data_IF_299207309304
#
_entry.id   IF_299207309304
#
_cell.length_a   1.000
_cell.length_b   1.000
_cell.length_c   1.000
_cell.angle_alpha   90.00
_cell.angle_beta   90.00
_cell.angle_gamma   90.00
#
_symmetry.space_group_name_H-M   'P 1'
#
loop_
_entity.id
_entity.type
_entity.pdbx_description
1 polymer ?
#
# COMPACT_ATOMS: atom_id res chain seq x y z
N UNK A 1 13.68 -25.53 -16.46
CA UNK A 1 14.25 -25.96 -15.13
C UNK A 1 12.64 -26.55 -14.88
N UNK A 2 12.51 -28.01 -14.74
CA UNK A 2 11.11 -28.62 -14.10
C UNK A 2 10.92 -27.72 -12.88
N UNK A 3 9.67 -27.37 -12.14
CA UNK A 3 9.53 -27.45 -11.06
C UNK A 3 9.65 -28.17 -9.76
N UNK A 4 10.00 -28.27 -8.80
CA UNK A 4 9.47 -29.20 -7.89
C UNK A 4 7.74 -29.43 -6.92
N UNK A 5 7.86 -30.22 -6.26
CA UNK A 5 6.03 -30.21 -5.85
C UNK A 5 5.74 -29.32 -4.74
N UNK A 6 6.94 -28.49 -4.09
CA UNK A 6 6.48 -26.76 -3.25
C UNK A 6 6.71 -25.85 -5.10
N UNK A 7 7.12 -25.78 -6.20
CA UNK A 7 7.43 -25.14 -7.16
C UNK A 7 8.13 -24.10 -6.39
N UNK A 8 9.22 -24.43 -6.04
CA UNK A 8 10.68 -23.81 -5.47
C UNK A 8 10.84 -22.84 -6.77
N UNK A 9 11.12 -21.63 -6.70
CA UNK A 9 12.63 -20.93 -7.48
C UNK A 9 13.92 -21.09 -6.99
N UNK A 10 15.04 -20.79 -7.41
CA UNK A 10 16.06 -20.86 -6.64
C UNK A 10 16.42 -20.61 -5.52
N UNK A 11 15.38 -20.06 -4.58
CA UNK A 11 15.71 -19.77 -2.87
C UNK A 11 14.54 -19.43 -2.50
N UNK A 12 13.36 -19.84 -2.94
CA UNK A 12 11.76 -19.02 -1.88
C UNK A 12 10.68 -20.19 -3.21
N UNK A 13 9.88 -20.81 -2.12
CA UNK A 13 8.93 -21.69 -2.34
C UNK A 13 7.66 -20.65 -2.19
N UNK A 14 6.67 -20.35 -3.14
CA UNK A 14 5.15 -19.55 -2.76
C UNK A 14 4.55 -20.62 -2.25
N UNK A 15 4.49 -22.35 -2.65
CA UNK A 15 3.20 -22.96 -1.89
C UNK A 15 3.71 -23.11 0.19
N UNK A 16 5.11 -23.15 0.25
CA UNK A 16 5.71 -22.95 1.88
C UNK A 16 5.30 -21.71 2.60
N UNK A 17 5.49 -20.55 1.89
CA UNK A 17 5.15 -19.49 2.80
C UNK A 17 3.38 -19.04 2.73
N UNK A 18 2.99 -19.50 1.70
CA UNK A 18 1.35 -18.96 1.19
C UNK A 18 0.48 -19.07 3.14
N UNK A 19 0.85 -19.86 3.81
CA UNK A 19 0.00 -20.17 4.84
C UNK A 19 0.27 -18.79 5.84
N UNK A 20 1.77 -18.87 6.14
CA UNK A 20 2.36 -17.48 6.75
C UNK A 20 1.54 -16.18 6.23
N UNK A 21 1.72 -16.11 5.10
CA UNK A 21 1.34 -14.90 4.11
C UNK A 21 -0.38 -14.48 4.63
N UNK A 22 -0.81 -15.82 4.58
CA UNK A 22 -2.73 -15.49 4.51
C UNK A 22 -2.79 -14.99 6.22
N UNK A 23 -1.98 -15.68 7.44
CA UNK A 23 -2.79 -15.34 8.57
C UNK A 23 -1.61 -14.15 8.84
N UNK A 24 -0.59 -13.49 7.88
CA UNK A 24 -0.23 -12.10 8.41
C UNK A 24 -1.26 -11.17 7.73
N UNK A 25 -1.83 -11.31 6.65
CA UNK A 25 -3.05 -10.42 5.91
C UNK A 25 -4.06 -10.55 6.93
N UNK A 26 -4.90 -11.63 7.38
CA UNK A 26 -5.63 -11.99 8.61
C UNK A 26 -5.53 -11.00 9.87
N UNK A 27 -4.65 -10.82 10.05
CA UNK A 27 -4.32 -10.55 11.36
C UNK A 27 -4.34 -8.68 11.15
N UNK A 28 -3.57 -8.27 9.71
CA UNK A 28 -3.56 -6.70 10.10
C UNK A 28 -5.07 -6.42 9.36
N UNK A 29 -5.99 -7.25 8.50
CA UNK A 29 -7.28 -7.00 8.46
C UNK A 29 -8.60 -7.08 9.86
N UNK A 30 -8.09 -7.97 10.56
CA UNK A 30 -8.36 -7.94 11.71
C UNK A 30 -8.23 -6.50 13.00
N UNK A 31 -6.73 -6.29 12.83
CA UNK A 31 -6.64 -4.88 13.16
C UNK A 31 -7.14 -3.95 12.75
N UNK A 32 -7.87 -3.40 11.55
CA UNK A 32 -7.87 -2.62 10.81
C UNK A 32 -9.94 -2.55 11.15
N UNK A 33 -10.49 -3.49 11.03
CA UNK A 33 -11.41 -3.55 11.58
C UNK A 33 -11.61 -2.96 13.08
N UNK A 34 -10.91 -3.25 14.34
CA UNK A 34 -10.88 -2.66 15.09
C UNK A 34 -10.64 -1.50 15.24
N UNK A 35 -9.62 -0.88 14.70
CA UNK A 35 -9.73 0.54 14.14
C UNK A 35 -10.45 0.87 13.64
N UNK A 36 -11.22 0.99 12.88
CA UNK A 36 -12.62 0.95 12.12
C UNK A 36 -13.75 1.60 13.08
N UNK A 37 -13.48 0.46 13.91
CA UNK A 37 -14.91 -0.08 15.10
C UNK A 37 -14.60 1.27 16.00
N UNK A 38 -13.17 1.54 16.39
CA UNK A 38 -13.09 2.89 17.45
C UNK A 38 -13.04 4.84 16.38
N UNK A 39 -12.99 4.52 15.15
CA UNK A 39 -12.90 5.62 14.49
C UNK A 39 -14.49 5.78 14.03
N UNK A 40 -15.27 4.87 14.40
CA UNK A 40 -17.10 5.35 14.31
C UNK A 40 -17.35 5.77 14.81
N UNK A 41 -17.14 5.94 16.19
CA UNK A 41 -17.94 7.23 17.13
C UNK A 41 -17.27 8.39 16.87
N UNK A 42 -16.38 9.11 16.14
CA UNK A 42 -15.99 10.18 16.02
C UNK A 42 -16.94 11.17 14.94
N UNK A 43 -17.57 12.14 15.08
CA UNK A 43 -17.58 12.63 14.18
C UNK A 43 -16.83 13.68 13.75
N UNK A 44 -15.84 13.48 12.68
CA UNK A 44 -14.87 14.01 12.04
C UNK A 44 -14.35 14.05 10.52
N UNK A 45 -14.92 15.15 9.83
CA UNK A 45 -14.36 14.79 8.58
C UNK A 45 -12.99 14.38 8.26
N UNK A 46 -11.81 14.44 8.93
CA UNK A 46 -10.85 13.64 9.34
C UNK A 46 -11.42 11.93 9.23
N UNK A 47 -12.07 11.46 10.53
CA UNK A 47 -12.40 9.63 10.70
C UNK A 47 -13.09 9.41 9.22
N UNK A 48 -14.11 10.45 8.63
CA UNK A 48 -14.63 9.71 7.20
C UNK A 48 -13.81 9.04 6.33
N UNK A 49 -12.53 10.23 6.58
CA UNK A 49 -11.89 9.24 5.65
C UNK A 49 -10.94 8.51 5.10
N UNK A 50 -10.53 8.63 6.72
CA UNK A 50 -9.13 7.30 7.25
C UNK A 50 -10.16 6.05 7.23
N UNK A 51 -11.85 6.13 7.90
CA UNK A 51 -12.30 5.16 7.59
C UNK A 51 -12.67 4.54 6.09
N UNK A 52 -13.17 5.32 5.36
CA UNK A 52 -12.57 4.86 3.58
C UNK A 52 -11.51 4.00 3.28
N UNK A 53 -10.17 4.75 3.84
CA UNK A 53 -9.06 4.03 3.54
C UNK A 53 -9.08 2.60 4.10
N UNK A 54 -9.46 2.71 5.17
CA UNK A 54 -9.02 1.65 6.45
C UNK A 54 -10.48 0.43 5.68
N UNK A 55 -11.75 0.89 5.34
CA UNK A 55 -12.19 -0.23 4.71
C UNK A 55 -12.01 -0.76 3.38
N UNK A 56 -11.13 -0.23 2.75
CA UNK A 56 -10.71 -0.50 1.13
C UNK A 56 -9.77 -1.39 1.79
N UNK A 57 -8.45 -1.03 2.76
CA UNK A 57 -7.49 -1.86 3.26
C UNK A 57 -7.97 -3.10 3.87
N UNK A 58 -8.94 -3.41 4.50
CA UNK A 58 -9.70 -4.48 4.99
C UNK A 58 -9.81 -5.16 3.99
N UNK A 59 -10.47 -4.50 3.25
CA UNK A 59 -11.05 -5.87 1.88
C UNK A 59 -10.23 -6.30 0.98
N UNK A 60 -8.60 -5.40 0.85
CA UNK A 60 -7.90 -5.90 0.18
C UNK A 60 -6.98 -6.97 0.82
N UNK A 61 -6.72 -7.16 2.25
CA UNK A 61 -6.01 -7.52 2.73
C UNK A 61 -7.02 -9.13 3.29
N UNK A 62 -8.12 -8.88 3.35
CA UNK A 62 -9.29 -10.25 3.42
C UNK A 62 -8.94 -11.29 1.94
N UNK A 63 -9.08 -10.48 0.99
CA UNK A 63 -8.84 -10.66 -0.47
C UNK A 63 -7.74 -12.10 -0.57
N UNK A 64 -6.78 -10.81 0.36
CA UNK A 64 -5.60 -11.12 -0.02
C UNK A 64 -5.41 -12.45 0.64
N UNK A 65 -5.70 -12.58 1.76
CA UNK A 65 -5.86 -13.49 3.13
C UNK A 65 -6.53 -14.96 2.38
N UNK A 66 -7.63 -14.46 1.57
CA UNK A 66 -8.67 -15.39 0.90
C UNK A 66 -7.67 -16.20 -0.13
N UNK A 67 -6.39 -15.51 -1.00
CA UNK A 67 -6.08 -15.63 -2.16
C UNK A 67 -4.81 -17.01 -1.35
N UNK A 68 -4.17 -16.45 -0.59
CA UNK A 68 -2.81 -16.90 -0.08
C UNK A 68 -3.37 -18.37 0.22
N UNK A 69 -4.84 -18.38 0.81
CA UNK A 69 -5.57 -19.56 1.74
C UNK A 69 -5.63 -20.97 0.18
N UNK A 70 -6.25 -20.12 -0.48
CA UNK A 70 -6.34 -20.68 -1.90
C UNK A 70 -5.24 -21.64 -2.19
N UNK A 71 -4.12 -20.80 -2.43
CA UNK A 71 -2.69 -21.15 -3.11
C UNK A 71 -2.00 -22.35 -2.02
N UNK A 72 -2.38 -22.12 -0.60
CA UNK A 72 -1.73 -23.35 0.40
C UNK A 72 -2.77 -24.64 -0.01
N UNK A 73 -3.93 -24.44 -0.30
CA UNK A 73 -4.98 -26.17 -0.58
C UNK A 73 -4.29 -26.36 -2.36
N UNK A 74 -3.35 -25.85 -3.58
CA UNK A 74 -3.10 -26.01 -4.40
C UNK A 74 -2.34 -27.55 -4.40
N UNK A 75 -2.68 -28.41 -4.89
CA UNK A 75 -1.97 -29.95 -4.90
C UNK A 75 -1.22 -30.09 -6.86
N UNK A 76 0.03 -30.36 -6.76
CA UNK A 76 0.94 -30.48 -7.54
C UNK A 76 1.15 -32.21 -8.44
N UNK A 77 0.40 -32.32 -9.31
CA UNK A 77 0.25 -33.47 -10.00
C UNK A 77 1.21 -33.77 -10.97
N UNK A 78 1.85 -35.17 -10.52
CA UNK A 78 3.24 -35.10 -11.68
C UNK A 78 2.78 -34.93 -13.24
N UNK A 79 1.91 -34.93 -13.75
CA UNK A 79 1.96 -34.74 -15.35
C UNK A 79 1.24 -33.29 -15.65
N UNK A 80 1.22 -32.51 -14.25
CA UNK A 80 1.15 -30.77 -15.46
C UNK A 80 1.64 -29.47 -14.00
N UNK A 81 2.48 -30.55 -13.50
CA UNK A 81 3.30 -29.96 -12.49
C UNK A 81 3.73 -28.44 -12.74
N UNK A 82 4.18 -27.73 -14.16
CA UNK A 82 4.38 -26.87 -14.26
C UNK A 82 3.48 -25.81 -14.73
N UNK A 83 1.87 -26.23 -15.33
CA UNK A 83 0.86 -25.77 -15.32
C UNK A 83 0.44 -25.51 -13.89
N UNK A 84 0.65 -26.14 -13.08
CA UNK A 84 0.02 -25.54 -11.69
C UNK A 84 1.17 -24.67 -10.95
N UNK A 85 2.26 -24.66 -11.35
CA UNK A 85 3.26 -24.25 -10.68
C UNK A 85 3.00 -22.30 -11.12
N UNK A 86 2.88 -22.64 -12.77
CA UNK A 86 2.87 -21.05 -12.80
C UNK A 86 1.92 -20.61 -12.60
N UNK A 87 0.79 -21.06 -12.16
CA UNK A 87 -0.95 -20.31 -11.76
C UNK A 87 -0.49 -19.82 -10.30
N UNK A 88 0.09 -20.83 -8.87
CA UNK A 88 0.42 -20.75 -7.76
C UNK A 88 1.36 -19.26 -7.54
N UNK A 89 2.53 -19.17 -8.48
CA UNK A 89 3.12 -18.15 -8.71
C UNK A 89 2.48 -16.85 -9.03
N UNK A 90 1.76 -16.89 -10.49
CA UNK A 90 1.00 -15.62 -10.54
C UNK A 90 0.53 -15.60 -9.56
N UNK A 91 -0.84 -16.06 -9.20
CA UNK A 91 -1.75 -15.81 -7.81
C UNK A 91 -0.94 -15.44 -6.38
N UNK A 92 0.47 -16.19 -5.81
CA UNK A 92 1.65 -15.44 -4.86
C UNK A 92 1.65 -13.65 -5.35
N UNK A 93 2.12 -13.60 -6.49
CA UNK A 93 3.00 -12.70 -7.20
C UNK A 93 1.74 -10.90 -6.89
N UNK A 94 0.39 -11.44 -7.37
CA UNK A 94 -0.47 -10.55 -7.19
C UNK A 94 -1.24 -10.36 -5.44
N UNK A 95 -1.22 -11.48 -5.18
CA UNK A 95 -1.54 -11.50 -3.39
C UNK A 95 -0.59 -10.49 -2.71
N UNK A 96 1.19 -11.27 -3.30
CA UNK A 96 1.79 -10.00 -2.19
C UNK A 96 1.33 -8.20 -2.99
N UNK A 97 1.88 -8.12 -3.87
CA UNK A 97 0.62 -7.03 -4.25
C UNK A 97 -0.08 -6.24 -3.64
N UNK A 98 -1.16 -7.28 -3.53
CA UNK A 98 -2.59 -7.00 -2.68
C UNK A 98 -2.06 -6.57 -0.78
N UNK A 99 -1.10 -7.47 -0.62
CA UNK A 99 -0.61 -7.37 1.38
C UNK A 99 0.02 -5.99 1.04
N UNK A 100 1.22 -5.68 0.42
CA UNK A 100 2.13 -4.96 0.38
C UNK A 100 1.23 -3.07 0.28
N UNK A 101 0.24 -3.08 -0.87
CA UNK A 101 -0.73 -1.64 -0.31
C UNK A 101 -2.08 -2.08 0.51
N UNK A 102 -2.36 -2.91 1.15
CA UNK A 102 -3.20 -2.91 2.08
C UNK A 102 -2.16 -2.92 3.56
N UNK A 103 -1.01 -3.37 3.90
CA UNK A 103 0.12 -2.95 5.26
C UNK A 103 0.70 -1.82 5.03
N UNK A 104 0.71 -0.81 3.61
CA UNK A 104 0.54 0.23 3.44
C UNK A 104 -0.35 1.76 3.80
N UNK A 105 -1.32 0.89 3.47
CA UNK A 105 -2.50 1.65 3.91
C UNK A 105 -3.32 1.67 5.39
N UNK A 106 -2.66 0.82 5.88
CA UNK A 106 -3.31 0.75 7.72
C UNK A 106 -1.74 1.31 8.27
N UNK A 107 -0.67 1.49 7.89
CA UNK A 107 0.23 2.61 8.39
C UNK A 107 0.03 4.13 8.26
N UNK A 108 -0.54 4.25 6.53
CA UNK A 108 -1.09 5.73 6.72
C UNK A 108 -1.92 5.92 7.22
N UNK A 109 -2.94 5.33 7.63
CA UNK A 109 -4.41 5.60 7.95
C UNK A 109 -3.96 5.84 9.59
N UNK A 110 -3.07 4.99 10.22
CA UNK A 110 -2.64 5.14 11.43
C UNK A 110 -2.55 6.62 11.61
N UNK A 111 -1.04 7.23 10.69
CA UNK A 111 -0.95 8.23 10.80
C UNK A 111 -1.46 9.48 10.74
N UNK A 112 -2.42 9.27 9.92
CA UNK A 112 -3.59 10.19 10.21
C UNK A 112 -4.33 10.34 11.80
N UNK A 113 -4.78 8.97 12.06
CA UNK A 113 -5.39 9.24 13.79
C UNK A 113 -3.99 9.54 14.09
N UNK A 114 -2.95 9.34 14.38
CA UNK A 114 -2.12 10.10 15.22
C UNK A 114 -1.78 11.75 15.20
N UNK A 115 -2.10 11.92 14.04
CA UNK A 115 -1.78 13.73 13.44
C UNK A 115 -3.40 14.12 13.53
N UNK A 116 -4.70 13.54 13.54
CA UNK A 116 -5.63 14.44 13.91
C UNK A 116 -5.81 14.09 15.49
N UNK A 117 -5.33 13.23 16.48
CA UNK A 117 -5.23 12.91 17.45
C UNK A 117 -4.87 13.85 18.55
N UNK A 118 -3.17 14.64 17.63
CA UNK A 118 -2.02 15.74 18.01
C UNK A 118 -2.98 17.34 17.96
N UNK A 119 -3.61 17.18 16.59
CA UNK A 119 -4.52 18.48 16.56
C UNK A 119 -5.25 18.97 17.48
N UNK A 120 -6.00 17.89 17.86
CA UNK A 120 -7.10 18.20 18.46
C UNK A 120 -6.77 18.53 20.33
N UNK A 121 -5.83 17.94 20.67
CA UNK A 121 -5.13 17.95 21.64
C UNK A 121 -4.35 18.99 21.98
N UNK A 122 -3.51 19.97 20.82
CA UNK A 122 -2.73 20.81 21.13
C UNK A 122 -3.70 22.26 21.04
N UNK A 123 -4.93 21.99 20.77
CA UNK A 123 -5.81 23.39 20.47
C UNK A 123 -6.07 23.09 22.53
N UNK A 124 -6.02 22.58 23.03
CA UNK A 124 -6.31 21.78 23.88
C UNK A 124 -5.75 22.22 25.72
N UNK A 125 -4.24 22.31 25.20
CA UNK A 125 -3.62 22.47 26.16
C UNK A 125 -1.97 23.63 26.38
N UNK A 126 -1.44 23.62 26.98
CA UNK A 126 0.02 24.59 27.63
C UNK A 126 1.20 23.88 26.53
N UNK A 127 2.33 24.66 26.33
CA UNK A 127 2.96 25.30 25.50
C UNK A 127 4.03 23.52 25.27
N UNK A 128 4.36 22.70 26.59
CA UNK A 128 5.33 22.40 26.56
C UNK A 128 4.76 20.62 25.94
N UNK A 129 3.80 19.88 26.03
CA UNK A 129 2.72 18.77 25.67
C UNK A 129 2.91 19.06 23.93
N UNK A 130 2.70 20.50 23.27
CA UNK A 130 3.12 20.90 22.10
C UNK A 130 4.12 20.10 21.28
N UNK A 131 5.30 19.97 21.96
CA UNK A 131 6.51 19.64 21.14
C UNK A 131 5.74 18.06 21.61
N UNK A 132 5.70 17.34 22.03
CA UNK A 132 5.20 15.46 22.02
C UNK A 132 4.41 15.41 21.57
N UNK A 133 3.54 16.04 21.20
CA UNK A 133 2.01 15.77 20.23
C UNK A 133 2.98 16.31 18.80
N UNK A 134 3.58 17.25 18.29
CA UNK A 134 4.82 17.70 17.43
C UNK A 134 4.94 16.36 16.64
N UNK A 135 5.92 15.48 17.59
CA UNK A 135 6.65 14.36 17.30
C UNK A 135 6.26 12.62 17.47
N UNK A 136 4.42 12.82 17.77
CA UNK A 136 3.51 12.02 17.58
C UNK A 136 2.60 12.29 16.38
N UNK A 137 2.93 13.32 15.81
CA UNK A 137 2.27 13.21 14.20
C UNK A 137 3.83 13.08 13.30
N UNK A 138 5.09 13.70 13.55
CA UNK A 138 5.67 13.55 12.73
C UNK A 138 6.44 12.22 12.67
N UNK A 139 5.76 11.07 13.82
CA UNK A 139 5.70 9.53 13.77
C UNK A 139 5.09 8.72 12.82
N UNK A 140 3.30 9.37 12.42
CA UNK A 140 2.50 8.45 11.91
C UNK A 140 3.30 8.64 10.35
N UNK A 141 3.68 9.92 9.97
CA UNK A 141 4.40 9.88 8.31
C UNK A 141 5.30 9.40 8.43
N UNK A 142 6.39 8.88 9.43
CA UNK A 142 7.51 8.08 9.28
C UNK A 142 7.29 6.76 9.24
N UNK A 143 6.05 6.11 9.73
CA UNK A 143 5.70 4.92 9.82
C UNK A 143 5.25 4.46 8.41
N UNK A 144 4.44 5.73 7.94
CA UNK A 144 4.06 5.59 6.61
C UNK A 144 4.63 5.25 5.51
N UNK A 145 6.19 6.16 5.46
CA UNK A 145 7.16 5.66 4.58
C UNK A 145 7.91 4.43 4.99
N UNK A 146 7.89 4.21 5.95
CA UNK A 146 8.49 2.77 6.40
C UNK A 146 8.26 1.64 5.52
N UNK A 147 6.73 1.61 5.75
CA UNK A 147 5.89 1.02 5.31
C UNK A 147 5.83 0.81 3.51
N UNK A 148 5.53 2.19 3.53
CA UNK A 148 5.72 2.34 1.41
C UNK A 148 7.01 1.52 0.94
N UNK A 149 8.13 1.85 1.62
CA UNK A 149 9.11 1.96 1.35
C UNK A 149 9.88 -0.24 1.42
N UNK A 150 9.30 -0.56 2.47
CA UNK A 150 9.09 -2.26 2.61
C UNK A 150 8.14 -2.61 1.70
N UNK A 151 7.29 -2.45 1.71
CA UNK A 151 6.03 -2.75 0.09
C UNK A 151 6.60 -2.70 -0.90
N UNK A 152 7.55 -1.16 -1.67
CA UNK A 152 8.15 -1.41 -2.42
C UNK A 152 9.04 -2.57 -2.85
N UNK A 153 9.86 -2.61 -2.07
CA UNK A 153 10.99 -3.46 -2.04
C UNK A 153 10.45 -4.92 -2.26
N UNK A 154 9.53 -5.30 -1.22
CA UNK A 154 8.97 -6.82 -1.09
C UNK A 154 8.58 -6.65 -2.62
N UNK A 155 8.07 -6.02 -3.54
CA UNK A 155 7.00 -6.39 -4.72
C UNK A 155 7.96 -6.47 -6.10
N UNK A 156 9.40 -5.54 -5.54
CA UNK A 156 10.20 -5.89 -6.48
C UNK A 156 10.87 -6.83 -6.64
N UNK A 157 11.45 -7.80 -5.45
CA UNK A 157 12.18 -9.09 -5.46
C UNK A 157 10.54 -10.05 -6.24
N UNK A 158 9.82 -9.97 -5.45
CA UNK A 158 8.51 -10.52 -6.12
C UNK A 158 8.61 -10.56 -7.22
N UNK A 159 8.39 -9.24 -8.21
CA UNK A 159 8.49 -9.14 -9.31
C UNK A 159 9.59 -10.10 -10.27
N UNK A 160 10.72 -9.52 -9.59
CA UNK A 160 12.06 -10.12 -10.16
C UNK A 160 11.63 -12.22 -10.24
N UNK A 161 11.43 -12.60 -9.01
CA UNK A 161 11.43 -13.96 -8.61
C UNK A 161 10.24 -14.40 -9.66
N UNK A 162 9.38 -13.88 -10.12
CA UNK A 162 8.19 -14.00 -10.84
C UNK A 162 8.74 -14.49 -12.26
N UNK A 163 9.54 -13.26 -13.00
CA UNK A 163 9.74 -12.85 -13.79
C UNK A 163 10.74 -13.99 -14.23
N UNK A 164 11.75 -14.38 -13.31
CA UNK A 164 12.87 -15.73 -12.98
C UNK A 164 12.04 -17.16 -13.58
N UNK A 165 10.80 -17.26 -12.83
CA UNK A 165 9.83 -18.42 -12.93
C UNK A 165 9.75 -18.70 -14.11
N UNK A 166 8.82 -17.65 -15.00
CA UNK A 166 7.89 -17.36 -15.89
C UNK A 166 8.96 -17.46 -17.24
N UNK A 167 10.05 -17.17 -17.09
CA UNK A 167 10.51 -17.32 -18.64
C UNK A 167 12.30 -18.84 -18.39
N UNK A 168 12.11 -18.69 -17.01
CA UNK A 168 12.95 -20.17 -16.60
C UNK A 168 14.40 -19.70 -16.94
N UNK A 169 15.09 -18.79 -17.01
CA UNK A 169 15.99 -17.97 -16.99
C UNK A 169 16.04 -16.70 -16.40
N UNK A 170 17.50 -16.06 -15.37
CA UNK A 170 17.71 -15.15 -15.14
C UNK A 170 16.97 -13.94 -16.40
N UNK A 171 16.17 -12.95 -16.07
CA UNK A 171 15.44 -11.30 -16.70
C UNK A 171 16.61 -11.07 -17.50
N UNK A 172 16.91 -10.52 -18.23
CA UNK A 172 18.08 -10.01 -19.05
C UNK A 172 18.13 -8.45 -18.37
N UNK A 173 19.36 -8.56 -17.54
CA UNK A 173 19.96 -7.34 -16.92
C UNK A 173 19.41 -6.23 -16.58
N UNK A 174 19.02 -5.95 -18.06
CA UNK A 174 18.42 -4.68 -17.71
C UNK A 174 16.88 -4.01 -17.79
N UNK A 175 16.17 -5.82 -17.58
CA UNK A 175 14.50 -5.65 -17.11
C UNK A 175 14.82 -5.56 -15.63
N UNK A 176 15.92 -6.29 -14.88
CA UNK A 176 16.00 -6.47 -13.28
C UNK A 176 16.73 -5.31 -13.13
N UNK A 177 17.29 -4.30 -13.50
CA UNK A 177 17.63 -2.63 -13.75
C UNK A 177 16.91 -1.69 -13.75
N UNK A 178 16.04 -2.12 -14.86
CA UNK A 178 14.88 -0.95 -15.26
C UNK A 178 13.87 -0.69 -13.91
N UNK A 179 13.55 -2.25 -13.26
CA UNK A 179 12.51 -2.56 -12.17
C UNK A 179 13.40 -1.82 -10.37
N UNK A 180 14.65 -2.06 -10.66
CA UNK A 180 14.97 -2.25 -9.33
C UNK A 180 15.38 -0.47 -9.37
N UNK A 181 15.73 0.06 -10.41
CA UNK A 181 15.83 2.02 -10.74
C UNK A 181 14.64 2.27 -10.58
N UNK A 182 13.91 1.97 -11.21
CA UNK A 182 12.12 2.52 -10.70
C UNK A 182 11.60 2.47 -9.34
N UNK A 183 11.76 1.34 -8.74
CA UNK A 183 11.83 1.37 -7.38
C UNK A 183 12.24 1.81 -6.30
N UNK A 184 13.75 2.58 -6.76
CA UNK A 184 14.43 3.50 -6.10
C UNK A 184 14.14 4.68 -6.88
N UNK A 185 13.69 4.91 -7.86
CA UNK A 185 12.87 6.24 -7.79
C UNK A 185 11.86 6.35 -6.74
N UNK A 186 10.21 5.44 -6.86
CA UNK A 186 9.62 5.70 -6.19
C UNK A 186 9.63 5.99 -4.57
N UNK A 187 10.68 5.00 -3.89
CA UNK A 187 11.67 5.22 -2.54
C UNK A 187 12.17 6.95 -2.31
N UNK A 188 12.36 7.40 -3.03
CA UNK A 188 13.25 8.46 -3.05
C UNK A 188 11.92 9.56 -2.98
N UNK A 189 10.79 9.43 -4.35
CA UNK A 189 9.85 9.92 -4.11
C UNK A 189 8.77 10.29 -3.01
N UNK A 190 8.66 9.21 -2.61
CA UNK A 190 8.17 9.06 -1.24
C UNK A 190 8.90 9.29 -0.06
N UNK A 191 10.46 9.23 0.29
CA UNK A 191 10.78 10.11 1.16
C UNK A 191 10.72 11.57 0.85
N UNK A 192 11.07 12.00 -0.15
CA UNK A 192 10.85 13.19 -0.58
C UNK A 192 10.00 14.09 -0.10
N UNK A 193 8.23 13.35 -0.61
CA UNK A 193 7.21 13.80 0.11
C UNK A 193 6.87 13.70 1.27
N UNK A 194 7.18 13.02 1.53
CA UNK A 194 6.77 12.37 3.46
C UNK A 194 7.59 13.45 4.23
N UNK A 195 9.39 13.77 4.00
CA UNK A 195 9.83 14.61 4.79
C UNK A 195 9.88 16.23 4.08
N UNK A 196 9.06 16.89 3.34
CA UNK A 196 8.53 17.56 2.91
C UNK A 196 7.02 18.17 3.65
N UNK A 197 6.29 17.45 3.97
CA UNK A 197 5.00 17.36 4.27
C UNK A 197 4.99 17.08 5.42
N UNK A 198 5.71 16.19 6.40
CA UNK A 198 5.73 16.04 8.25
C UNK A 198 6.65 17.40 8.24
N UNK A 199 7.22 18.51 7.39
CA UNK A 199 8.47 19.71 7.76
C UNK A 199 6.97 20.06 7.91
N UNK A 200 6.05 20.53 7.01
CA UNK A 200 5.02 21.73 6.92
C UNK A 200 4.11 21.39 7.93
N UNK A 201 3.49 20.21 8.58
CA UNK A 201 3.16 20.00 9.67
C UNK A 201 3.77 20.47 11.10
N UNK A 202 5.06 20.40 11.19
CA UNK A 202 5.62 20.69 12.63
C UNK A 202 5.91 22.50 12.12
N UNK A 203 5.79 22.63 11.40
CA UNK A 203 5.81 24.25 11.52
C UNK A 203 4.51 24.64 11.53
N UNK A 204 3.60 24.18 11.04
CA UNK A 204 2.64 24.86 11.23
C UNK A 204 1.70 24.53 12.54
N UNK A 205 2.00 23.42 13.38
CA UNK A 205 1.70 23.13 14.78
C UNK A 205 1.95 23.83 15.80
N UNK A 206 3.85 24.47 15.18
CA UNK A 206 4.52 25.35 16.26
C UNK A 206 4.13 26.77 16.32
N UNK A 207 2.99 27.04 15.39
CA UNK A 207 2.47 28.41 15.00
C UNK A 207 1.22 28.61 15.75
N UNK A 208 0.53 28.72 17.04
CA UNK A 208 -0.53 28.44 17.91
C UNK A 208 -1.42 30.03 17.24
N UNK A 209 -0.90 30.67 16.72
CA UNK A 209 -1.67 32.12 15.93
C UNK A 209 -2.97 31.47 15.08
N UNK A 210 -2.69 30.16 14.28
CA UNK A 210 -3.80 30.24 13.40
C UNK A 210 -4.12 28.60 13.47
N UNK A 211 -5.63 28.01 13.51
CA UNK A 211 -6.17 26.66 13.58
C UNK A 211 -5.66 26.14 12.54
N UNK A 212 -4.54 24.84 12.77
CA UNK A 212 -4.27 24.07 11.51
C UNK A 212 -5.61 23.33 10.89
N UNK A 213 -5.52 23.70 9.68
CA UNK A 213 -6.29 22.80 8.68
C UNK A 213 -5.90 21.94 8.12
N UNK A 214 -6.02 20.42 8.68
CA UNK A 214 -5.84 18.98 7.51
C UNK A 214 -5.78 19.52 6.15
N UNK A 215 -5.10 18.90 5.24
CA UNK A 215 -5.49 19.02 3.43
C UNK A 215 -5.86 17.51 3.20
N UNK A 216 -6.77 17.31 2.90
CA UNK A 216 -7.31 15.72 2.74
C UNK A 216 -7.24 15.36 0.97
N UNK A 217 -6.04 15.86 0.53
CA UNK A 217 -5.83 15.46 -0.64
C UNK A 217 -5.49 14.20 -0.94
N UNK A 218 -5.46 13.28 -2.23
CA UNK A 218 -5.39 12.49 -2.45
C UNK A 218 -6.29 11.05 -1.92
N UNK A 219 -6.52 11.09 -0.28
CA UNK A 219 -7.15 9.89 -0.01
C UNK A 219 -8.17 8.71 -0.34
N UNK A 220 -8.95 10.05 -1.49
CA UNK A 220 -10.11 9.55 -2.54
C UNK A 220 -8.77 8.24 -3.56
N UNK A 221 -8.34 8.68 -4.08
CA UNK A 221 -7.54 8.24 -5.66
C UNK A 221 -6.72 6.65 -4.83
N UNK A 222 -6.19 6.89 -3.41
CA UNK A 222 -5.70 5.65 -2.32
C UNK A 222 -6.39 4.59 -2.27
N UNK A 223 -8.00 4.88 -2.02
CA UNK A 223 -8.99 4.22 -1.63
C UNK A 223 -9.46 3.47 -2.82
N UNK A 224 -9.44 4.45 -3.88
CA UNK A 224 -9.92 3.58 -5.24
C UNK A 224 -9.07 2.74 -6.21
N UNK A 225 -8.17 2.93 -5.84
CA UNK A 225 -6.81 2.39 -6.22
C UNK A 225 -6.65 0.86 -5.71
N UNK A 226 -6.87 1.08 -4.22
CA UNK A 226 -6.78 -0.34 -3.61
C UNK A 226 -8.17 -0.89 -3.64
N UNK A 227 -9.06 -0.46 -4.09
CA UNK A 227 -10.40 -1.69 -4.72
C UNK A 227 -10.28 -1.82 -5.77
N UNK A 228 -10.05 -1.47 -7.16
CA UNK A 228 -9.20 -1.98 -8.25
C UNK A 228 -8.24 -2.72 -7.99
N UNK A 229 -7.60 -2.53 -7.35
CA UNK A 229 -6.42 -4.04 -7.21
C UNK A 229 -6.70 -4.94 -6.67
N UNK A 230 -7.59 -4.82 -5.88
CA UNK A 230 -8.43 -6.20 -5.18
C UNK A 230 -9.70 -6.67 -6.28
N UNK A 231 -10.28 -5.92 -6.92
CA UNK A 231 -11.03 -6.31 -7.89
C UNK A 231 -10.15 -6.98 -9.07
N UNK A 232 -9.12 -6.53 -9.74
CA UNK A 232 -8.38 -7.08 -10.65
C UNK A 232 -7.52 -8.27 -10.31
N UNK A 233 -7.35 -7.87 -8.79
CA UNK A 233 -6.35 -9.35 -8.40
C UNK A 233 -6.94 -10.24 -8.40
N UNK A 234 -8.16 -10.30 -7.54
CA UNK A 234 -8.77 -11.69 -7.11
C UNK A 234 -9.84 -11.73 -8.17
N UNK A 235 -9.89 -10.99 -9.39
CA UNK A 235 -10.71 -11.71 -10.80
C UNK A 235 -9.61 -12.31 -11.14
N UNK A 236 -8.56 -11.96 -10.94
CA UNK A 236 -7.14 -12.59 -12.02
C UNK A 236 -7.04 -13.74 -11.41
N UNK A 237 -7.18 -14.03 -9.79
CA UNK A 237 -6.27 -15.40 -9.60
C UNK A 237 -7.68 -16.61 -9.98
N UNK A 238 -8.47 -16.01 -9.61
CA UNK A 238 -9.91 -16.79 -9.90
C UNK A 238 -10.08 -17.65 -11.65
N UNK A 239 -9.55 -16.36 -12.16
CA UNK A 239 -9.70 -16.59 -13.84
C UNK A 239 -8.66 -17.67 -13.99
N UNK A 240 -7.21 -17.60 -13.83
CA UNK A 240 -6.44 -18.41 -13.64
C UNK A 240 -6.54 -19.74 -14.33
N UNK A 241 -7.45 -20.61 -13.18
CA UNK A 241 -7.36 -21.70 -13.15
C UNK A 241 -8.26 -22.22 -14.53
N UNK A 242 -9.13 -21.11 -15.47
CA UNK A 242 -9.99 -21.68 -16.21
C UNK A 242 -9.06 -21.60 -17.31
N UNK A 243 -8.24 -20.96 -17.62
CA UNK A 243 -6.98 -20.21 -18.94
C UNK A 243 -6.52 -21.82 -19.56
N UNK A 244 -6.36 -22.02 -20.93
CA UNK A 244 -5.72 -23.20 -21.24
C UNK A 244 -4.38 -23.25 -20.78
N UNK A 245 -3.45 -24.38 -20.19
CA UNK A 245 -2.32 -24.67 -19.80
C UNK A 245 -1.51 -23.55 -20.85
N UNK A 246 -1.40 -24.51 -21.61
CA UNK A 246 -0.60 -23.69 -23.21
C UNK A 246 -0.67 -22.01 -23.07
N UNK A 247 -1.28 -21.65 -22.39
CA UNK A 247 -1.14 -19.96 -22.53
C UNK A 247 -0.23 -19.11 -20.99
N UNK A 248 -0.12 -20.08 -20.38
CA UNK A 248 0.40 -20.21 -18.59
C UNK A 248 1.63 -20.62 -19.09
N UNK A 249 2.23 -22.03 -19.81
CA UNK A 249 3.23 -22.16 -19.64
C UNK A 249 3.92 -21.73 -20.63
N UNK A 250 3.82 -20.94 -21.69
CA UNK A 250 3.93 -20.44 -22.47
C UNK A 250 4.35 -19.04 -22.37
N UNK A 251 5.31 -18.37 -21.94
CA UNK A 251 5.02 -16.72 -21.66
C UNK A 251 4.43 -15.40 -22.06
N UNK A 252 3.15 -15.28 -22.04
CA UNK A 252 2.29 -14.48 -23.02
C UNK A 252 2.71 -13.24 -22.60
N UNK A 253 3.64 -12.17 -23.03
CA UNK A 253 4.03 -11.01 -22.59
C UNK A 253 2.77 -10.17 -21.89
N UNK A 254 1.71 -10.11 -22.77
CA UNK A 254 0.60 -9.37 -22.24
C UNK A 254 -0.29 -10.33 -20.63
N UNK A 255 -0.13 -11.17 -20.58
CA UNK A 255 -0.82 -11.59 -19.11
C UNK A 255 1.12 -11.58 -17.93
N UNK A 256 1.96 -11.74 -18.54
CA UNK A 256 2.78 -11.15 -17.71
C UNK A 256 2.93 -9.63 -17.18
N UNK A 257 2.81 -9.31 -18.33
CA UNK A 257 2.47 -7.61 -18.24
C UNK A 257 1.51 -7.58 -17.14
N UNK A 258 0.81 -7.93 -17.09
CA UNK A 258 -0.41 -7.43 -16.24
C UNK A 258 -0.36 -8.19 -15.17
N UNK A 259 0.14 -9.43 -14.96
CA UNK A 259 0.67 -9.51 -13.69
C UNK A 259 1.38 -8.29 -12.84
N UNK A 260 2.66 -8.06 -13.64
CA UNK A 260 3.54 -6.70 -13.19
C UNK A 260 2.91 -5.51 -12.76
N UNK A 261 2.05 -5.05 -13.73
CA UNK A 261 0.62 -3.99 -13.19
C UNK A 261 0.42 -4.63 -11.82
N UNK A 262 -0.45 -5.33 -12.15
CA UNK A 262 -1.04 -6.06 -10.42
C UNK A 262 -0.52 -6.08 -9.45
N UNK A 263 1.06 -6.35 -9.18
CA UNK A 263 2.15 -6.97 -8.20
C UNK A 263 2.86 -5.64 -8.06
N UNK A 264 3.29 -4.59 -8.79
CA UNK A 264 4.47 -3.71 -8.81
C UNK A 264 3.71 -2.96 -9.10
N UNK A 265 3.04 -2.00 -10.31
CA UNK A 265 3.01 -0.21 -10.42
C UNK A 265 1.88 -0.13 -9.66
N UNK A 266 0.76 -0.67 -10.11
CA UNK A 266 -0.39 -0.86 -9.04
C UNK A 266 -0.39 -0.59 -7.72
N UNK A 267 0.59 -1.53 -6.71
CA UNK A 267 0.80 -1.11 -5.52
C UNK A 267 1.66 -0.01 -4.78
N UNK A 268 2.55 0.07 -6.39
CA UNK A 268 4.15 1.16 -5.69
C UNK A 268 2.75 2.73 -6.16
N UNK A 269 1.95 2.94 -7.14
CA UNK A 269 1.27 3.76 -7.17
C UNK A 269 0.73 4.40 -5.76
N UNK A 270 -0.25 3.02 -5.53
CA UNK A 270 -1.42 3.43 -4.23
C UNK A 270 -0.34 3.92 -2.80
N UNK A 271 0.48 3.49 -2.74
CA UNK A 271 2.00 3.64 -1.98
C UNK A 271 2.09 5.16 -1.90
N UNK A 272 2.29 5.40 -3.21
CA UNK A 272 3.20 6.56 -2.98
C UNK A 272 1.46 7.76 -3.17
N UNK A 273 0.14 7.14 -3.55
CA UNK A 273 -0.72 8.43 -2.96
C UNK A 273 -1.32 8.11 -1.64
N UNK A 274 -0.76 6.83 -0.89
CA UNK A 274 -0.73 7.13 0.68
C UNK A 274 0.24 8.02 1.56
N UNK A 275 1.88 8.10 0.85
CA UNK A 275 2.34 9.06 1.27
C UNK A 275 2.44 10.13 0.55
N UNK A 276 1.88 10.70 0.04
CA UNK A 276 1.37 11.71 -1.05
C UNK A 276 0.04 12.35 -0.15
N UNK A 277 -0.77 11.49 0.60
CA UNK A 277 -1.63 11.86 1.17
C UNK A 277 -1.21 12.27 2.98
N UNK A 278 0.07 11.79 3.45
CA UNK A 278 0.39 12.07 4.83
C UNK A 278 -0.35 14.09 5.21
N UNK A 279 -0.81 13.21 6.00
CA UNK A 279 -1.04 14.46 7.13
C UNK A 279 -0.21 16.02 7.00
N UNK A 280 -0.72 16.71 6.34
CA UNK A 280 0.22 18.30 5.89
C UNK A 280 -1.26 19.50 5.99
N UNK A 281 -0.63 20.66 6.70
CA UNK A 281 -1.36 22.17 6.41
C UNK A 281 -0.99 22.44 5.01
N UNK A 282 -1.96 23.44 4.67
CA UNK A 282 -1.93 24.15 3.31
C UNK A 282 -1.18 25.63 3.71
N UNK A 283 -0.36 25.50 3.59
CA UNK A 283 0.86 26.53 3.54
C UNK A 283 0.47 28.20 2.44
N UNK A 284 -0.72 27.60 1.90
CA UNK A 284 -1.02 28.61 0.60
C UNK A 284 -2.47 29.66 1.76
N UNK A 285 -2.53 28.99 2.73
CA UNK A 285 -3.38 30.26 3.06
C UNK A 285 -3.03 31.54 3.83
N UNK A 286 -1.96 31.76 4.10
CA UNK A 286 -0.95 33.13 4.69
C UNK A 286 -1.51 34.43 3.77
N UNK A 287 -2.38 34.12 2.76
CA UNK A 287 -3.37 35.78 2.49
C UNK A 287 -4.06 36.18 3.59
N UNK A 288 -3.82 36.64 4.62
CA UNK A 288 -4.50 37.54 5.23
C UNK A 288 -6.45 38.01 4.55
N UNK A 289 -7.15 36.70 4.97
CA UNK A 289 -8.47 37.64 4.03
C UNK A 289 -9.56 38.46 4.74
N UNK A 290 -9.01 39.08 5.93
CA UNK A 290 -8.93 40.17 6.78
C UNK A 290 -9.08 41.43 5.51
N UNK A 291 -8.26 41.28 4.64
CA UNK A 291 -7.68 41.73 3.24
C UNK A 291 -8.64 42.20 2.31
N UNK A 292 -9.60 41.01 2.19
CA UNK A 292 -10.76 40.87 1.55
C UNK A 292 -12.39 41.37 2.02
N UNK A 293 -11.78 41.29 2.99
CA UNK A 293 -13.37 42.15 3.89
C UNK A 293 -12.87 43.89 3.96
N UNK A 294 -12.08 43.87 3.89
CA UNK A 294 -11.99 45.87 3.86
C UNK A 294 -11.83 46.18 2.37
N UNK A 295 -11.99 46.04 1.30
CA UNK A 295 -11.72 46.26 0.45
C UNK A 295 -13.40 46.24 -0.37
N UNK A 296 -14.36 45.10 0.54
CA UNK A 296 -15.94 45.09 0.41
C UNK A 296 -16.85 46.06 1.09
N UNK A 297 -15.85 46.58 1.56
CA UNK A 297 -16.77 48.15 2.63
C UNK A 297 -16.11 49.70 2.18
N UNK A 298 -15.63 49.63 0.83
CA UNK A 298 -15.50 51.07 0.33
C UNK A 298 -15.70 51.26 -0.71
#
# INVERSE_FOLDING_TARGET
MNPDELCTSDQWSVLSSAASNSQLAGVLGGFLITAIALLFDKNSREAVHTLALFSSAVLVLMLDSFLFSLITGTQVPDGERRATCAIAWTQGAVSTGMLAAGATALFGGLGWMLASHAVNKVADQDVDDVRAYCFMAELGGWLTFAAAMTATLIVSETSIDYLRFMYGHRPALWIEGLIIVACAVFIVTDFVLVSLRTRALRRSLSDIAEPTLLELRSIKFATTGIVVLAIGGSWLAVSLARVPGGWLTAPNVVIVGFVLVLTLILPTIISTAICYSVPSTDARSSEPRLARYRKASR
#
